data_IF_111048602734
#
_entry.id   IF_111048602734
#
_cell.length_a   1.000
_cell.length_b   1.000
_cell.length_c   1.000
_cell.angle_alpha   90.00
_cell.angle_beta   90.00
_cell.angle_gamma   90.00
#
_symmetry.space_group_name_H-M   'P 1'
#
loop_
_entity.id
_entity.type
_entity.pdbx_description
1 polymer ?
#
# COMPACT_ATOMS: atom_id res chain seq x y z
N UNK A 1 6.56 13.23 -0.10
CA UNK A 1 5.07 12.23 -0.85
C UNK A 1 4.56 11.76 0.38
N UNK A 2 3.40 12.12 0.59
CA UNK A 2 2.99 11.75 2.25
C UNK A 2 2.45 9.96 1.83
N UNK A 3 1.91 9.50 0.65
CA UNK A 3 1.67 8.33 0.33
C UNK A 3 2.62 8.03 -0.91
N UNK A 4 2.76 6.64 -0.66
CA UNK A 4 3.49 5.81 -1.49
C UNK A 4 2.83 5.67 -3.16
N UNK A 5 3.84 4.45 -3.63
CA UNK A 5 2.94 4.23 -4.89
C UNK A 5 1.36 3.99 -5.08
N UNK A 6 0.79 4.68 -6.03
CA UNK A 6 -0.73 4.53 -6.22
C UNK A 6 -1.10 3.35 -7.05
N UNK A 7 -1.80 2.39 -6.92
CA UNK A 7 -2.29 1.62 -7.90
C UNK A 7 -3.50 2.06 -9.24
N UNK A 8 -3.65 1.89 -9.78
CA UNK A 8 -4.59 2.54 -10.78
C UNK A 8 -5.10 1.87 -12.07
N UNK A 9 -5.66 2.29 -12.58
CA UNK A 9 -6.39 0.98 -14.26
C UNK A 9 -6.18 2.29 -15.12
N UNK A 10 -6.28 1.79 -16.43
CA UNK A 10 -5.86 2.47 -17.51
C UNK A 10 -6.52 1.63 -18.81
N UNK A 11 -7.08 2.32 -19.90
CA UNK A 11 -7.48 1.69 -21.38
C UNK A 11 -6.32 1.36 -21.71
N UNK A 12 -6.19 0.13 -22.15
CA UNK A 12 -4.75 -0.19 -23.01
C UNK A 12 -5.43 -0.93 -24.36
N UNK A 13 -5.00 -0.07 -25.87
CA UNK A 13 -5.41 -0.46 -27.00
C UNK A 13 -3.22 -0.70 -27.65
N UNK A 14 -3.92 -0.89 -29.27
CA UNK A 14 -2.54 -1.29 -29.75
C UNK A 14 -1.25 -0.86 -29.17
N UNK A 15 -1.79 1.04 -29.60
CA UNK A 15 -0.47 2.02 -29.41
C UNK A 15 -0.23 1.82 -28.15
N UNK A 16 -0.48 1.87 -26.83
CA UNK A 16 -0.41 1.59 -25.31
C UNK A 16 0.48 0.07 -25.75
N UNK A 17 0.35 -0.72 -26.01
CA UNK A 17 1.55 -1.74 -25.87
C UNK A 17 2.34 -1.94 -26.84
N UNK A 18 2.80 -0.85 -27.63
CA UNK A 18 3.50 -0.74 -29.03
C UNK A 18 4.23 0.58 -28.24
N UNK A 19 4.07 1.08 -27.21
CA UNK A 19 4.68 2.30 -26.12
C UNK A 19 6.35 1.97 -26.57
N UNK A 20 7.03 2.90 -26.82
CA UNK A 20 8.37 2.62 -27.01
C UNK A 20 9.17 4.20 -25.86
N UNK A 21 8.66 5.12 -26.28
CA UNK A 21 9.20 6.21 -25.71
C UNK A 21 8.34 7.49 -25.70
N UNK A 22 8.46 8.95 -24.71
CA UNK A 22 7.63 10.13 -25.37
C UNK A 22 6.67 10.06 -24.33
N UNK A 23 5.85 11.24 -24.78
CA UNK A 23 4.27 11.15 -24.02
C UNK A 23 3.45 10.44 -24.51
N UNK A 24 2.78 9.99 -24.20
CA UNK A 24 1.75 8.93 -24.68
C UNK A 24 0.42 9.89 -24.33
N UNK A 25 -0.21 10.60 -25.79
CA UNK A 25 -1.45 10.89 -25.88
C UNK A 25 -2.54 10.79 -26.86
N UNK A 26 -2.77 9.48 -26.52
CA UNK A 26 -3.86 8.93 -27.91
C UNK A 26 -4.76 7.95 -26.71
N UNK A 27 -6.09 8.19 -26.95
CA UNK A 27 -7.27 7.29 -26.52
C UNK A 27 -8.07 6.50 -26.97
N UNK A 28 -7.37 4.88 -26.95
CA UNK A 28 -7.74 3.89 -27.84
C UNK A 28 -9.05 3.66 -27.48
N UNK A 29 -9.49 3.49 -26.18
CA UNK A 29 -10.91 3.05 -25.81
C UNK A 29 -11.27 3.92 -24.40
N UNK A 30 -12.48 3.42 -23.84
CA UNK A 30 -13.00 4.12 -22.52
C UNK A 30 -13.22 3.60 -21.45
N UNK A 31 -13.06 2.00 -21.43
CA UNK A 31 -13.02 1.11 -20.27
C UNK A 31 -11.84 1.00 -19.79
N UNK A 32 -11.82 1.05 -18.70
CA UNK A 32 -10.24 0.50 -17.97
C UNK A 32 -10.06 -0.92 -18.34
N UNK A 33 -9.07 -1.39 -18.68
CA UNK A 33 -8.90 -2.78 -18.80
C UNK A 33 -7.27 -3.51 -18.68
N UNK A 34 -6.52 -2.19 -17.87
CA UNK A 34 -4.95 -3.57 -17.19
C UNK A 34 -4.87 -2.30 -16.32
N UNK A 35 -4.04 -2.93 -15.05
CA UNK A 35 -3.84 -1.98 -13.63
C UNK A 35 -2.02 -1.85 -13.80
N UNK A 36 -1.71 -0.74 -13.41
CA UNK A 36 -0.49 -0.11 -13.32
C UNK A 36 -0.13 0.89 -12.12
N UNK A 37 0.77 1.05 -11.98
CA UNK A 37 1.43 1.97 -10.83
C UNK A 37 1.59 3.22 -11.11
N UNK A 38 0.72 4.48 -10.62
CA UNK A 38 0.92 5.83 -10.57
C UNK A 38 2.73 5.92 -9.66
N UNK A 39 3.54 6.00 -10.19
CA UNK A 39 4.66 6.58 -9.30
C UNK A 39 5.34 7.98 -9.16
N UNK A 40 4.69 9.12 -10.38
CA UNK A 40 5.19 10.64 -10.16
C UNK A 40 4.31 10.94 -11.54
N UNK A 41 4.49 12.37 -11.25
CA UNK A 41 3.94 13.30 -12.48
C UNK A 41 5.05 14.38 -12.57
N UNK A 42 5.06 14.96 -14.00
CA UNK A 42 5.66 16.06 -14.20
C UNK A 42 4.75 17.02 -14.61
N UNK A 43 4.44 18.05 -14.36
CA UNK A 43 3.36 19.48 -14.84
C UNK A 43 4.20 20.58 -16.07
N UNK A 44 5.46 19.87 -16.54
CA UNK A 44 6.57 20.66 -17.23
C UNK A 44 6.32 19.96 -18.88
N UNK A 45 6.27 18.70 -18.44
CA UNK A 45 6.02 18.08 -19.43
C UNK A 45 4.86 17.76 -20.43
N UNK A 46 4.57 17.15 -21.79
CA UNK A 46 3.66 16.72 -22.57
C UNK A 46 2.88 18.14 -22.80
N UNK A 47 1.68 18.14 -23.00
CA UNK A 47 0.52 19.18 -23.48
C UNK A 47 -0.21 20.13 -22.19
N UNK A 48 -0.21 19.65 -21.19
CA UNK A 48 -0.31 20.16 -19.63
C UNK A 48 -0.05 19.14 -18.79
N UNK A 49 1.16 18.45 -18.93
CA UNK A 49 1.81 17.52 -17.67
C UNK A 49 2.09 16.10 -17.87
N UNK A 50 2.17 15.21 -17.67
CA UNK A 50 2.37 13.87 -17.58
C UNK A 50 2.27 13.03 -16.11
N UNK A 51 1.36 11.81 -15.98
CA UNK A 51 1.60 11.09 -15.52
C UNK A 51 3.03 9.88 -15.67
N UNK A 52 3.77 9.40 -14.71
CA UNK A 52 4.67 8.68 -14.48
C UNK A 52 4.33 7.30 -14.05
N UNK A 53 3.69 6.53 -15.14
CA UNK A 53 3.14 5.07 -14.45
C UNK A 53 4.59 3.97 -15.01
N UNK A 54 4.06 3.00 -14.17
CA UNK A 54 5.23 1.73 -13.86
C UNK A 54 4.00 0.54 -14.66
N UNK A 55 5.06 -0.08 -15.54
CA UNK A 55 4.21 -1.53 -16.32
C UNK A 55 5.20 -3.01 -15.72
N UNK A 56 4.02 -3.60 -15.44
CA UNK A 56 4.97 -4.96 -15.37
C UNK A 56 5.07 -5.94 -16.21
N UNK A 57 4.90 -5.56 -18.12
CA UNK A 57 5.42 -5.96 -18.65
C UNK A 57 7.18 -6.33 -19.14
N UNK A 58 7.77 -5.94 -18.20
CA UNK A 58 9.29 -6.20 -18.09
C UNK A 58 10.11 -4.53 -18.70
N UNK A 59 11.57 -4.71 -18.51
CA UNK A 59 11.82 -3.05 -18.63
C UNK A 59 12.64 -2.61 -20.17
N UNK A 60 11.98 -3.83 -21.15
CA UNK A 60 11.88 -3.89 -22.55
C UNK A 60 11.06 -3.04 -23.21
N UNK A 61 9.82 -3.02 -22.34
CA UNK A 61 8.75 -2.03 -22.90
C UNK A 61 8.56 -0.48 -22.31
N UNK A 62 8.47 0.56 -23.19
CA UNK A 62 8.44 1.64 -22.77
C UNK A 62 9.99 2.33 -22.37
N UNK A 63 10.02 3.04 -21.43
CA UNK A 63 10.89 3.70 -21.24
C UNK A 63 11.70 2.75 -19.71
N UNK A 64 12.43 1.85 -20.07
CA UNK A 64 12.56 1.12 -18.93
C UNK A 64 11.62 0.29 -17.87
N UNK A 65 10.62 -0.11 -18.62
CA UNK A 65 9.30 -0.65 -18.12
C UNK A 65 8.53 0.96 -17.68
N UNK A 66 8.59 1.78 -17.64
CA UNK A 66 7.94 2.90 -17.62
C UNK A 66 7.03 3.77 -18.51
N UNK A 67 6.33 4.65 -18.58
CA UNK A 67 5.27 5.41 -19.57
C UNK A 67 5.47 6.74 -18.92
N UNK A 68 5.86 8.21 -19.33
CA UNK A 68 4.85 9.14 -19.64
C UNK A 68 3.87 9.54 -20.17
N UNK A 69 2.40 9.28 -20.17
CA UNK A 69 1.53 9.46 -20.10
C UNK A 69 0.85 11.11 -20.07
N UNK A 70 0.02 11.82 -20.68
CA UNK A 70 -0.53 13.25 -20.83
C UNK A 70 -1.87 12.99 -19.50
N UNK A 71 -1.72 14.32 -19.01
CA UNK A 71 -3.45 14.13 -17.88
C UNK A 71 -4.58 13.99 -18.79
N UNK A 72 -5.23 13.46 -18.07
CA UNK A 72 -6.58 13.19 -18.84
C UNK A 72 -6.71 12.08 -20.07
N UNK A 73 -5.54 11.49 -20.24
CA UNK A 73 -5.16 10.32 -21.27
C UNK A 73 -5.62 8.60 -20.35
N UNK A 74 -6.40 7.95 -21.15
CA UNK A 74 -6.59 6.65 -21.07
C UNK A 74 -7.01 6.39 -19.58
N UNK A 75 -8.00 7.22 -19.42
CA UNK A 75 -8.68 7.13 -18.01
C UNK A 75 -7.74 6.98 -16.47
N UNK A 76 -6.30 7.20 -16.55
CA UNK A 76 -5.33 7.26 -15.66
C UNK A 76 -5.98 7.99 -14.44
N UNK A 77 -5.97 7.07 -13.08
CA UNK A 77 -6.76 7.28 -11.31
C UNK A 77 -8.29 6.93 -12.07
N UNK A 78 -8.67 6.45 -12.39
CA UNK A 78 -9.96 5.45 -12.63
C UNK A 78 -9.78 4.34 -11.50
N UNK A 79 -10.21 4.42 -10.39
CA UNK A 79 -9.82 2.57 -9.83
C UNK A 79 -8.80 2.96 -9.22
N UNK A 80 -8.07 4.54 -8.80
CA UNK A 80 -7.17 4.44 -7.98
C UNK A 80 -7.14 4.12 -6.30
N UNK A 81 -6.20 3.05 -5.67
CA UNK A 81 -5.91 2.70 -4.39
C UNK A 81 -4.88 3.25 -4.15
N UNK A 82 -4.97 3.69 -2.88
CA UNK A 82 -3.73 3.84 -2.02
C UNK A 82 -3.49 3.11 -0.66
N UNK A 83 -2.91 3.18 0.10
CA UNK A 83 -2.22 2.70 1.60
C UNK A 83 -2.50 3.13 2.21
N UNK A 84 -3.38 3.36 3.12
CA UNK A 84 -3.63 4.29 4.55
C UNK A 84 -2.69 3.25 5.11
N UNK A 85 -1.70 4.04 5.83
CA UNK A 85 -1.02 3.59 7.02
C UNK A 85 -1.51 4.15 8.65
N UNK A 86 -2.39 3.87 9.62
CA UNK A 86 -2.63 4.21 10.45
C UNK A 86 -1.73 3.68 11.52
N UNK A 87 -0.65 4.00 11.43
CA UNK A 87 0.12 4.03 12.67
C UNK A 87 -0.19 3.47 14.53
N UNK A 88 -1.30 3.60 14.40
CA UNK A 88 -2.45 3.47 15.69
C UNK A 88 -3.09 1.81 15.96
N UNK A 89 -2.31 1.02 15.01
CA UNK A 89 -2.45 -0.46 15.17
C UNK A 89 -1.31 -0.48 16.47
N UNK A 90 -1.84 -0.09 17.69
CA UNK A 90 -0.67 -0.97 18.79
C UNK A 90 -1.28 -2.43 18.56
N UNK A 91 -0.19 -3.07 18.23
CA UNK A 91 0.03 -4.49 18.15
C UNK A 91 -0.85 -4.64 19.65
N UNK A 92 -2.06 -5.05 19.51
CA UNK A 92 -2.68 -6.00 20.94
C UNK A 92 -2.26 -6.85 21.54
N UNK A 93 -0.70 -7.29 21.76
CA UNK A 93 -0.14 -8.49 22.32
C UNK A 93 -0.31 -8.16 23.53
N UNK A 94 -0.80 -8.48 24.56
CA UNK A 94 -1.20 -8.33 25.90
C UNK A 94 0.33 -9.04 25.91
N UNK A 95 0.78 -8.24 27.48
CA UNK A 95 2.11 -9.11 28.09
C UNK A 95 1.23 -9.57 29.11
N UNK A 96 1.53 -10.77 30.02
CA UNK A 96 1.08 -11.01 30.83
C UNK A 96 2.46 -11.56 31.84
N UNK A 97 2.75 -11.69 32.86
CA UNK A 97 3.55 -12.15 33.62
C UNK A 97 3.10 -12.83 34.75
N UNK A 98 3.81 -14.09 35.12
CA UNK A 98 3.25 -14.92 36.50
C UNK A 98 4.03 -14.84 37.59
N UNK A 99 3.59 -13.96 39.21
CA UNK A 99 4.23 -14.03 40.13
C UNK A 99 3.61 -14.45 41.20
N UNK A 100 4.26 -14.87 42.42
CA UNK A 100 3.59 -15.44 43.50
C UNK A 100 1.77 -15.79 43.06
N UNK A 101 1.67 -16.65 42.29
CA UNK A 101 0.12 -17.30 42.03
C UNK A 101 -0.84 -16.20 41.52
N UNK A 102 -0.34 -15.10 41.00
CA UNK A 102 -1.11 -14.19 40.18
C UNK A 102 -0.55 -13.87 39.01
N UNK A 103 -1.68 -13.73 38.05
CA UNK A 103 -1.48 -12.66 36.35
C UNK A 103 -1.41 -11.64 36.71
N UNK A 104 -0.47 -11.18 35.73
CA UNK A 104 -0.28 -9.40 35.86
C UNK A 104 -0.53 -9.32 33.98
N UNK A 105 -1.49 -8.92 33.91
CA UNK A 105 -1.58 -8.58 32.00
C UNK A 105 -1.39 -6.70 32.38
N UNK A 106 -0.47 -6.71 31.16
CA UNK A 106 -0.58 -4.93 30.64
C UNK A 106 -0.92 -4.99 29.09
N UNK A 107 -2.10 -4.12 28.73
CA UNK A 107 -3.09 -4.77 27.51
C UNK A 107 -2.54 -3.68 26.72
N UNK A 108 -2.23 -2.14 27.56
CA UNK A 108 -2.11 -1.09 26.71
C UNK A 108 -0.59 -0.91 26.39
N UNK A 109 0.30 -1.67 26.93
CA UNK A 109 1.79 -1.41 26.76
C UNK A 109 2.43 -0.38 27.99
N UNK A 110 2.01 0.42 28.66
CA UNK A 110 2.44 1.58 29.93
C UNK A 110 3.30 0.94 30.65
N UNK A 111 3.72 -0.67 30.77
CA UNK A 111 4.13 -1.55 31.76
C UNK A 111 3.57 -1.37 33.09
N UNK A 112 2.13 -0.97 32.98
CA UNK A 112 1.81 -1.57 34.36
C UNK A 112 0.79 -2.26 34.21
N UNK A 113 -0.08 -2.92 35.48
CA UNK A 113 -1.25 -4.65 35.32
C UNK A 113 -2.17 -3.11 35.11
N UNK A 114 -3.04 -3.77 34.01
CA UNK A 114 -4.55 -3.48 33.59
C UNK A 114 -5.24 -4.72 34.66
N UNK A 115 -5.30 -5.40 34.47
CA UNK A 115 -5.67 -7.18 35.14
C UNK A 115 -5.03 -7.41 35.83
N UNK A 116 -5.52 -8.34 36.94
CA UNK A 116 -4.75 -9.35 37.74
C UNK A 116 -5.96 -10.16 38.16
N UNK A 117 -5.54 -11.47 38.17
CA UNK A 117 -6.31 -12.57 38.35
C UNK A 117 -5.26 -14.32 38.78
N UNK A 118 -5.91 -14.97 39.53
CA UNK A 118 -5.37 -16.11 40.13
C UNK A 118 -5.96 -17.32 39.02
N UNK A 119 -5.38 -17.95 38.40
CA UNK A 119 -5.35 -18.97 37.02
C UNK A 119 -3.99 -19.67 36.68
N UNK A 120 -3.56 -20.80 37.53
CA UNK A 120 -1.77 -21.46 37.28
C UNK A 120 -1.40 -21.51 38.15
N UNK A 121 -0.34 -22.54 38.45
CA UNK A 121 0.47 -22.39 39.30
C UNK A 121 2.57 -22.07 39.12
N UNK A 122 3.08 -22.07 39.99
CA UNK A 122 4.41 -21.76 40.01
C UNK A 122 5.22 -22.88 39.13
N UNK A 123 5.57 -22.24 38.31
CA UNK A 123 5.86 -23.14 37.28
C UNK A 123 5.65 -22.38 35.37
N UNK A 124 4.59 -22.80 35.41
CA UNK A 124 3.62 -22.07 34.03
C UNK A 124 4.31 -21.30 33.34
N UNK A 125 4.80 -21.50 31.88
CA UNK A 125 5.50 -20.99 31.04
C UNK A 125 4.57 -19.93 30.20
N UNK A 126 4.96 -18.22 30.59
CA UNK A 126 4.10 -17.10 30.33
C UNK A 126 3.90 -17.08 28.71
N UNK A 127 2.67 -16.88 28.26
CA UNK A 127 2.33 -16.74 26.69
C UNK A 127 1.78 -15.55 26.61
N UNK A 128 2.00 -15.20 25.18
CA UNK A 128 1.75 -13.77 24.60
C UNK A 128 1.20 -14.02 24.03
N UNK A 129 -0.06 -13.56 24.00
CA UNK A 129 -1.53 -13.28 22.45
C UNK A 129 -2.47 -12.08 22.84
N UNK A 130 -3.48 -12.43 21.92
CA UNK A 130 -4.57 -11.82 22.21
C UNK A 130 -5.05 -12.54 23.51
N UNK A 131 -5.78 -11.45 24.73
CA UNK A 131 -6.60 -11.72 25.66
C UNK A 131 -7.81 -10.62 25.68
N UNK A 132 -9.14 -11.05 24.98
CA UNK A 132 -10.23 -10.56 24.58
C UNK A 132 -10.88 -10.99 25.77
#
# INVERSE_FOLDING_TARGET
MTYGPISTAVCVGPSFQSYTGGVFETDECTEVNHAVVLTGWDDTQGNNGVWILRNSWGTGWGEDGYMRIGYGISGVGSCANYIVYESSLVSHDDTAIFRNGVWHVDTNGDHVPDQIFGYGIAGDTPVVGDIG
#
